data_IF_047570773231
#
_entry.id   IF_047570773231
#
_cell.length_a   1.000
_cell.length_b   1.000
_cell.length_c   1.000
_cell.angle_alpha   90.00
_cell.angle_beta   90.00
_cell.angle_gamma   90.00
#
_symmetry.space_group_name_H-M   'P 1'
#
loop_
_entity.id
_entity.type
_entity.pdbx_description
1 polymer ?
#
# COMPACT_ATOMS: atom_id res chain seq x y z
N UNK A 1 20.10 13.39 17.83
CA UNK A 1 18.57 13.83 18.74
C UNK A 1 19.17 12.60 19.72
N UNK A 2 18.26 13.22 21.16
CA UNK A 2 18.49 12.75 22.42
C UNK A 2 16.75 12.60 22.57
N UNK A 3 16.38 11.29 23.16
CA UNK A 3 15.08 11.29 23.41
C UNK A 3 14.89 11.62 24.65
N UNK A 4 14.53 12.88 24.39
CA UNK A 4 13.89 13.60 25.77
C UNK A 4 12.29 13.22 26.38
N UNK A 5 12.45 13.68 27.79
CA UNK A 5 11.30 13.37 28.54
C UNK A 5 9.73 14.49 28.08
N UNK A 6 8.63 13.91 27.56
CA UNK A 6 7.60 14.50 27.92
C UNK A 6 7.07 14.25 29.16
N UNK A 7 7.14 15.54 29.88
CA UNK A 7 6.79 15.81 31.61
C UNK A 7 5.39 16.43 31.18
N UNK A 8 4.08 15.53 31.67
CA UNK A 8 3.00 16.19 31.72
C UNK A 8 2.88 17.02 32.81
N UNK A 9 3.19 17.54 33.46
CA UNK A 9 3.19 18.30 34.90
C UNK A 9 4.45 19.88 34.03
N UNK A 10 3.40 21.04 35.07
CA UNK A 10 3.94 21.98 34.21
C UNK A 10 3.68 22.90 32.84
N UNK A 11 2.96 21.67 31.99
CA UNK A 11 2.68 22.38 30.58
C UNK A 11 1.52 21.81 30.09
N UNK A 12 0.68 23.09 29.99
CA UNK A 12 -0.68 22.92 29.50
C UNK A 12 -0.70 22.60 27.58
N UNK A 13 -0.90 21.09 27.55
CA UNK A 13 -1.14 20.61 25.89
C UNK A 13 -2.37 21.56 25.71
N UNK A 14 -2.19 22.28 24.69
CA UNK A 14 -3.04 22.75 23.81
C UNK A 14 -3.95 22.68 22.82
N UNK A 15 -3.14 21.50 22.46
CA UNK A 15 -3.29 20.62 20.86
C UNK A 15 -2.82 19.32 21.95
N UNK A 16 -3.77 18.49 21.38
CA UNK A 16 -3.09 16.80 21.85
C UNK A 16 -1.86 16.58 20.74
N UNK A 17 -0.94 15.28 21.08
CA UNK A 17 -0.07 14.89 20.53
C UNK A 17 -0.66 13.31 19.22
N UNK A 18 -0.35 13.91 18.18
CA UNK A 18 -0.64 12.89 17.32
C UNK A 18 0.34 11.53 16.76
N UNK A 19 0.72 10.44 16.97
CA UNK A 19 1.70 9.55 17.08
C UNK A 19 1.30 8.63 15.72
N UNK A 20 2.53 7.91 15.31
CA UNK A 20 1.96 6.67 14.82
C UNK A 20 2.18 5.76 15.55
N UNK A 21 1.24 4.44 15.22
CA UNK A 21 1.59 3.02 15.64
C UNK A 21 2.77 2.56 15.86
N UNK A 22 3.09 1.88 17.01
CA UNK A 22 4.79 1.39 16.93
C UNK A 22 5.67 2.24 17.33
N UNK A 23 4.96 3.52 17.84
CA UNK A 23 6.14 5.16 18.70
C UNK A 23 5.86 4.51 19.86
N UNK A 24 7.39 5.07 20.19
CA UNK A 24 6.96 5.21 22.32
C UNK A 24 7.35 6.74 22.48
N UNK A 25 6.75 7.11 23.81
CA UNK A 25 6.71 8.68 24.51
C UNK A 25 7.94 7.88 25.88
N UNK A 26 8.65 8.88 26.27
CA UNK A 26 9.22 9.00 27.32
C UNK A 26 8.69 9.55 28.20
N UNK A 27 7.94 9.10 29.32
CA UNK A 27 6.25 10.13 30.18
C UNK A 27 7.39 10.24 31.13
N UNK A 28 6.90 11.59 31.87
CA UNK A 28 7.63 12.14 33.11
C UNK A 28 5.80 12.98 33.49
N UNK A 29 6.00 12.65 34.95
CA UNK A 29 4.94 13.79 35.50
C UNK A 29 5.45 14.40 36.98
N UNK A 30 6.70 15.27 37.23
CA UNK A 30 6.94 16.12 38.05
C UNK A 30 7.32 17.66 38.40
N UNK A 31 7.22 18.32 39.06
CA UNK A 31 7.87 19.46 39.43
C UNK A 31 9.14 19.72 38.65
N UNK A 32 9.41 20.84 38.11
CA UNK A 32 10.91 21.36 37.73
C UNK A 32 11.55 20.84 38.45
N UNK A 33 11.45 21.61 39.71
CA UNK A 33 11.81 21.71 41.07
C UNK A 33 11.99 20.13 42.19
N UNK A 34 11.19 19.24 41.73
CA UNK A 34 11.20 17.90 42.55
C UNK A 34 12.00 17.04 42.33
N UNK A 35 12.53 16.61 43.72
CA UNK A 35 13.58 15.67 43.87
C UNK A 35 13.41 14.57 44.48
N UNK A 36 12.30 14.52 45.27
CA UNK A 36 11.84 13.17 45.48
C UNK A 36 10.19 13.12 45.45
N UNK A 37 9.88 12.11 46.13
CA UNK A 37 7.95 11.79 45.12
C UNK A 37 7.62 10.60 44.92
N UNK A 38 6.61 10.48 44.48
CA UNK A 38 6.27 8.87 43.65
C UNK A 38 5.22 9.83 42.86
N UNK A 39 5.36 9.24 41.69
CA UNK A 39 4.72 9.29 40.54
C UNK A 39 4.08 8.07 39.75
N UNK A 40 2.57 8.55 40.00
CA UNK A 40 1.37 7.68 39.05
C UNK A 40 1.06 8.32 37.86
N UNK A 41 1.43 6.79 36.78
CA UNK A 41 0.76 7.97 34.97
C UNK A 41 -0.17 6.41 34.88
N UNK A 42 -1.20 7.42 34.41
CA UNK A 42 -2.61 6.16 33.61
C UNK A 42 -2.79 6.48 32.30
N UNK A 43 -2.75 5.39 31.92
CA UNK A 43 -3.17 5.62 30.15
C UNK A 43 -4.35 5.03 30.41
N UNK A 44 -5.38 5.77 29.28
CA UNK A 44 -7.04 5.16 29.51
C UNK A 44 -6.96 5.18 27.81
N UNK A 45 -6.97 3.92 27.15
CA UNK A 45 -7.76 3.87 26.18
C UNK A 45 -9.27 3.75 25.53
N UNK A 46 -9.31 4.45 25.03
CA UNK A 46 -10.82 5.27 24.71
C UNK A 46 -11.49 4.16 24.06
N UNK A 47 -10.90 3.38 23.32
CA UNK A 47 -11.60 2.10 22.24
C UNK A 47 -11.97 0.79 23.17
N UNK A 48 -10.59 0.59 23.88
CA UNK A 48 -11.38 -0.95 24.81
C UNK A 48 -11.70 -0.59 26.14
N UNK A 49 -11.64 0.95 26.25
CA UNK A 49 -11.96 0.98 27.85
C UNK A 49 -10.95 0.41 28.88
N UNK A 50 -9.24 0.17 28.67
CA UNK A 50 -9.07 0.02 29.32
C UNK A 50 -7.77 0.89 29.77
N UNK A 51 -7.54 0.47 31.26
CA UNK A 51 -6.57 1.47 32.03
C UNK A 51 -5.32 0.78 32.50
N UNK A 52 -3.83 1.57 32.00
CA UNK A 52 -2.96 1.03 32.24
C UNK A 52 -2.38 2.00 33.38
N UNK A 53 -1.81 1.27 34.83
CA UNK A 53 -1.16 2.54 35.47
C UNK A 53 0.04 1.85 36.08
N UNK A 54 1.32 2.71 36.07
CA UNK A 54 2.92 2.31 35.86
C UNK A 54 2.82 3.77 37.40
N UNK A 55 3.67 3.19 38.11
CA UNK A 55 4.40 3.30 39.11
C UNK A 55 5.42 3.64 38.95
N UNK A 56 6.12 5.11 38.92
CA UNK A 56 7.72 5.84 38.79
C UNK A 56 8.02 6.40 40.07
N UNK A 57 9.03 7.11 39.80
CA UNK A 57 9.83 7.82 40.74
C UNK A 57 10.22 9.67 40.11
N UNK A 58 10.38 10.22 41.04
CA UNK A 58 10.53 11.92 40.28
C UNK A 58 12.43 11.52 39.68
N UNK A 59 12.01 12.18 38.64
CA UNK A 59 13.45 11.51 38.02
C UNK A 59 13.77 10.56 37.12
N UNK A 60 13.02 9.41 37.36
CA UNK A 60 13.01 8.61 36.39
C UNK A 60 11.68 8.17 35.45
N UNK A 61 12.19 8.54 34.16
CA UNK A 61 10.99 8.89 32.99
C UNK A 61 10.75 7.39 32.41
N UNK A 62 9.54 6.99 32.07
CA UNK A 62 9.18 5.89 31.31
C UNK A 62 8.94 5.97 30.60
N UNK A 63 9.45 4.62 29.62
CA UNK A 63 8.58 4.64 28.09
C UNK A 63 7.34 3.71 28.07
N UNK A 64 6.74 4.25 27.20
CA UNK A 64 5.75 3.69 26.91
C UNK A 64 5.67 3.62 24.90
N UNK A 65 5.46 2.92 25.07
CA UNK A 65 4.80 1.93 23.17
C UNK A 65 3.62 2.20 23.14
N UNK A 66 3.10 2.90 22.37
CA UNK A 66 1.28 2.91 21.42
C UNK A 66 1.41 2.07 20.32
N UNK A 67 1.11 0.62 20.65
CA UNK A 67 1.42 -0.85 19.43
C UNK A 67 0.21 -0.31 18.83
N UNK A 68 -1.31 0.32 19.28
CA UNK A 68 -2.90 0.10 19.17
C UNK A 68 -3.28 1.81 18.39
N UNK A 69 -3.93 1.95 17.08
CA UNK A 69 -4.37 2.94 16.59
C UNK A 69 -5.67 3.13 17.52
N UNK A 70 -5.57 4.58 18.09
CA UNK A 70 -7.22 4.59 19.08
C UNK A 70 -6.19 6.27 19.65
N UNK A 71 -7.23 6.86 20.73
CA UNK A 71 -7.71 7.80 21.54
C UNK A 71 -7.16 7.84 22.64
N UNK A 72 -6.33 7.54 22.95
CA UNK A 72 -5.08 7.70 24.73
C UNK A 72 -5.39 8.98 25.29
N UNK A 73 -5.94 8.79 26.85
CA UNK A 73 -5.72 9.93 27.75
C UNK A 73 -4.66 9.54 28.57
N UNK A 74 -3.57 10.06 28.18
CA UNK A 74 -2.39 9.99 29.48
C UNK A 74 -2.72 10.92 30.03
N UNK A 75 -2.42 11.02 31.53
CA UNK A 75 -2.56 11.35 32.45
C UNK A 75 -1.33 11.24 33.85
N UNK A 76 -0.88 12.27 34.62
CA UNK A 76 0.37 11.74 35.03
C UNK A 76 0.09 12.51 36.63
N UNK A 77 0.15 12.09 37.80
CA UNK A 77 0.21 12.59 39.02
C UNK A 77 1.64 12.36 39.84
N UNK A 78 2.54 13.45 40.43
CA UNK A 78 3.14 13.76 41.19
C UNK A 78 2.49 14.00 42.80
N UNK A 79 3.15 12.99 44.05
CA UNK A 79 2.91 13.55 45.06
C UNK A 79 4.03 13.12 46.31
N UNK A 80 4.44 14.66 46.65
CA UNK A 80 5.49 14.64 47.27
C UNK A 80 5.52 15.76 48.34
N UNK A 81 6.43 16.06 49.40
CA UNK A 81 6.16 17.10 50.57
C UNK A 81 5.07 18.59 50.14
N UNK A 82 5.82 19.11 48.75
CA UNK A 82 5.28 20.11 48.50
C UNK A 82 3.88 20.01 48.24
N UNK A 83 3.37 18.82 48.15
CA UNK A 83 1.92 18.54 47.36
C UNK A 83 1.45 17.87 47.05
N UNK A 84 0.67 18.01 45.74
CA UNK A 84 0.29 17.07 44.73
C UNK A 84 0.18 17.57 43.46
N UNK A 85 0.39 17.55 42.58
CA UNK A 85 0.61 18.13 40.69
C UNK A 85 0.35 17.28 39.76
N UNK A 86 -0.53 17.77 38.74
CA UNK A 86 -1.22 16.73 37.80
C UNK A 86 -0.85 17.54 36.21
N UNK A 87 -1.28 16.65 35.34
CA UNK A 87 -1.32 16.81 34.04
C UNK A 87 -1.72 15.82 33.18
N UNK A 88 -2.29 16.46 32.05
CA UNK A 88 -3.25 15.34 31.10
C UNK A 88 -2.91 16.03 30.14
N UNK A 89 -2.81 14.76 28.89
CA UNK A 89 -2.01 14.32 27.63
C UNK A 89 -2.91 14.10 26.66
N UNK A 90 -3.78 14.09 26.14
CA UNK A 90 -4.70 13.53 24.86
C UNK A 90 -3.54 13.18 23.91
N UNK A 91 -3.46 11.73 23.66
CA UNK A 91 -2.98 10.96 22.23
C UNK A 91 -3.47 10.36 21.15
N UNK A 92 -3.50 10.70 19.69
CA UNK A 92 -3.84 10.20 19.25
C UNK A 92 -3.38 9.57 18.37
N UNK A 93 -3.41 8.15 18.56
CA UNK A 93 -2.36 7.13 17.68
C UNK A 93 -2.77 6.23 15.88
N UNK A 94 -2.55 6.81 15.34
CA UNK A 94 -2.56 6.82 13.94
C UNK A 94 -2.19 5.50 13.10
N UNK A 95 -2.63 5.04 12.60
CA UNK A 95 -2.24 3.80 11.70
C UNK A 95 -2.13 4.00 10.24
N UNK A 96 -1.28 3.95 9.51
CA UNK A 96 -1.72 3.89 7.93
C UNK A 96 -1.25 3.32 7.45
N UNK A 97 -1.56 2.44 6.22
CA UNK A 97 -0.96 1.17 5.39
C UNK A 97 -2.02 1.26 4.13
N UNK A 98 -1.10 0.84 2.98
CA UNK A 98 -0.95 1.01 1.69
C UNK A 98 -1.77 -0.58 1.32
N UNK A 99 -2.56 -0.97 0.22
CA UNK A 99 -3.10 -2.04 0.76
C UNK A 99 -2.30 -3.04 -0.70
N UNK A 100 -1.25 -4.11 0.16
CA UNK A 100 -0.02 -4.19 -0.20
C UNK A 100 1.27 -3.37 -0.42
N UNK A 101 2.12 -3.85 -0.62
CA UNK A 101 3.69 -3.49 -1.37
C UNK A 101 3.98 -3.08 -2.05
N UNK A 102 3.50 -3.35 -2.94
CA UNK A 102 3.74 -3.35 -4.98
C UNK A 102 2.14 -3.10 -5.57
N UNK A 103 2.53 -1.70 -6.60
CA UNK A 103 1.29 -1.85 -6.74
C UNK A 103 1.72 -1.54 -8.43
N UNK A 104 1.13 -2.41 -9.12
CA UNK A 104 1.57 -2.74 -10.52
C UNK A 104 0.61 -2.17 -12.10
N UNK A 105 0.79 -0.88 -12.78
CA UNK A 105 0.27 0.14 -13.63
C UNK A 105 0.69 -0.58 -14.97
N UNK A 106 -0.47 -1.08 -15.71
CA UNK A 106 -0.07 -0.49 -17.21
C UNK A 106 0.33 0.17 -17.72
N UNK A 107 1.53 0.52 -18.54
CA UNK A 107 2.18 2.14 -18.58
C UNK A 107 1.48 3.05 -19.64
N UNK A 108 1.16 3.61 -19.14
CA UNK A 108 0.47 4.95 -20.06
C UNK A 108 -1.38 4.50 -20.00
N UNK A 109 -1.52 3.66 -19.16
CA UNK A 109 -2.94 3.44 -18.57
C UNK A 109 -3.37 3.80 -17.00
N UNK A 110 -3.78 4.00 -16.68
CA UNK A 110 -4.69 4.89 -15.28
C UNK A 110 -4.90 3.45 -14.28
N UNK A 111 -4.56 3.11 -13.38
CA UNK A 111 -5.04 2.33 -12.09
C UNK A 111 -5.94 2.55 -11.10
N UNK A 112 -6.97 1.82 -10.74
CA UNK A 112 -7.48 2.55 -9.43
C UNK A 112 -7.09 1.59 -8.40
N UNK A 113 -6.43 1.83 -7.47
CA UNK A 113 -6.00 1.17 -6.06
C UNK A 113 -6.65 1.90 -4.83
N UNK A 114 -7.85 0.94 -4.10
CA UNK A 114 -8.30 1.01 -2.71
C UNK A 114 -7.20 0.52 -2.03
N UNK A 115 -6.82 1.63 -0.92
CA UNK A 115 -6.14 1.86 0.20
C UNK A 115 -7.04 2.07 1.34
N UNK A 116 -7.71 1.49 2.11
CA UNK A 116 -8.62 1.49 2.98
C UNK A 116 -8.35 1.55 4.86
N UNK A 117 -6.56 1.13 4.58
CA UNK A 117 -5.81 1.37 5.61
C UNK A 117 -5.32 3.09 5.72
N UNK A 118 -5.26 3.82 4.60
CA UNK A 118 -4.72 5.11 4.38
C UNK A 118 -6.45 5.73 4.41
N UNK A 119 -5.80 6.76 5.94
CA UNK A 119 -6.91 7.75 6.69
C UNK A 119 -6.76 9.09 5.55
N UNK A 120 -8.00 9.60 5.47
CA UNK A 120 -7.93 11.16 4.86
C UNK A 120 -6.69 12.03 5.52
N UNK A 121 -6.44 12.11 6.96
CA UNK A 121 -5.35 12.64 7.54
C UNK A 121 -4.21 12.55 7.17
N UNK A 122 -3.79 11.71 6.81
CA UNK A 122 -2.49 11.07 5.67
C UNK A 122 -1.76 11.95 4.61
N UNK A 123 -1.13 12.57 4.43
CA UNK A 123 -0.17 13.31 3.93
C UNK A 123 0.52 12.46 2.99
N UNK A 124 -0.01 12.89 1.31
CA UNK A 124 0.52 11.74 0.83
C UNK A 124 1.81 12.75 -0.07
N UNK A 125 2.97 11.73 0.12
CA UNK A 125 4.14 12.28 -0.69
C UNK A 125 4.57 11.51 -1.88
N UNK A 126 4.86 11.57 -3.42
CA UNK A 126 4.62 11.26 -4.23
C UNK A 126 5.62 11.17 -5.07
N UNK A 127 6.76 10.48 -5.36
CA UNK A 127 7.37 10.78 -6.57
C UNK A 127 7.01 11.75 -7.48
N UNK A 128 7.78 12.75 -8.12
CA UNK A 128 7.20 13.75 -8.79
C UNK A 128 6.65 13.26 -10.74
N UNK A 129 7.13 12.09 -11.16
CA UNK A 129 6.53 11.20 -12.02
C UNK A 129 4.72 10.96 -11.97
N UNK A 130 4.68 10.37 -10.88
CA UNK A 130 3.61 10.02 -11.07
C UNK A 130 2.46 10.99 -11.34
N UNK A 131 1.38 10.16 -12.06
CA UNK A 131 0.55 11.09 -11.77
C UNK A 131 -0.64 10.49 -11.13
N UNK A 132 -1.09 11.32 -9.65
CA UNK A 132 -2.03 10.58 -8.88
C UNK A 132 -3.14 11.36 -8.75
N UNK A 133 -4.51 11.06 -8.35
CA UNK A 133 -5.34 11.65 -7.69
C UNK A 133 -6.04 10.82 -6.57
N UNK A 134 -6.53 11.54 -5.58
CA UNK A 134 -6.83 10.80 -4.12
C UNK A 134 -8.53 10.90 -3.89
N UNK A 135 -8.97 9.96 -3.59
CA UNK A 135 -10.63 10.45 -3.20
C UNK A 135 -10.57 9.68 -2.06
N UNK A 136 -12.21 9.96 -1.22
CA UNK A 136 -12.25 9.40 -0.03
C UNK A 136 -13.03 8.25 -0.85
N UNK A 137 -13.19 7.15 -0.23
CA UNK A 137 -13.47 5.67 -0.16
C UNK A 137 -15.16 5.93 0.84
N UNK A 138 -16.25 5.07 -0.09
CA UNK A 138 -17.08 5.30 1.07
C UNK A 138 -16.93 4.48 2.74
N UNK A 139 -16.86 3.37 2.66
CA UNK A 139 -16.07 2.37 3.56
C UNK A 139 -15.27 3.21 4.47
N UNK A 140 -14.17 4.57 4.35
CA UNK A 140 -13.49 5.01 4.93
C UNK A 140 -11.75 4.63 4.46
N UNK A 141 -11.10 5.13 4.32
CA UNK A 141 -9.53 5.36 3.29
C UNK A 141 -9.37 5.71 2.22
N UNK A 142 -8.50 5.72 1.57
CA UNK A 142 -8.50 6.50 0.87
C UNK A 142 -8.72 5.36 -0.90
N UNK A 143 -9.08 5.69 -1.84
CA UNK A 143 -8.70 5.80 -3.41
C UNK A 143 -8.28 6.76 -3.80
N UNK A 144 -6.86 5.81 -4.96
CA UNK A 144 -5.55 6.59 -5.72
C UNK A 144 -6.32 5.93 -7.47
N UNK A 145 -5.98 6.70 -8.36
CA UNK A 145 -5.93 7.15 -9.24
C UNK A 145 -4.40 7.19 -9.57
N UNK A 146 -4.07 6.30 -9.76
CA UNK A 146 -1.90 6.02 -10.20
C UNK A 146 -2.77 5.88 -11.80
N UNK A 147 -1.45 6.61 -12.14
CA UNK A 147 -0.96 6.49 -13.53
C UNK A 147 0.63 6.54 -13.65
N UNK A 148 1.68 5.42 -14.14
CA UNK A 148 2.68 5.26 -14.35
C UNK A 148 3.30 5.61 -15.66
N UNK A 149 4.45 6.69 -15.80
CA UNK A 149 4.53 6.41 -17.40
C UNK A 149 5.66 6.27 -17.36
N UNK A 150 6.75 5.73 -16.60
CA UNK A 150 7.97 5.41 -16.91
C UNK A 150 8.02 3.81 -16.71
N UNK A 151 9.56 3.13 -17.25
CA UNK A 151 9.67 1.75 -16.66
C UNK A 151 10.24 1.39 -15.34
N UNK A 152 10.62 2.94 -14.67
CA UNK A 152 11.38 2.72 -13.55
C UNK A 152 10.05 2.19 -12.29
N UNK A 153 11.01 2.08 -11.34
CA UNK A 153 9.81 1.95 -10.12
C UNK A 153 10.18 3.36 -9.60
N UNK A 154 8.88 3.49 -9.18
CA UNK A 154 8.72 4.68 -8.80
C UNK A 154 8.12 4.67 -7.10
N UNK A 155 7.60 5.87 -5.99
CA UNK A 155 7.53 5.04 -4.57
C UNK A 155 6.27 6.25 -4.32
N UNK A 156 5.36 5.96 -3.71
CA UNK A 156 4.27 6.62 -2.58
C UNK A 156 4.93 6.43 -0.92
N UNK A 157 4.46 7.27 -0.52
CA UNK A 157 4.67 7.82 1.16
C UNK A 157 3.41 8.14 1.74
N UNK A 158 3.03 7.96 2.49
CA UNK A 158 2.13 8.45 3.62
C UNK A 158 2.56 8.87 4.94
N UNK A 159 1.85 10.19 5.11
CA UNK A 159 3.02 10.53 6.41
C UNK A 159 1.40 11.45 7.10
N UNK A 160 1.70 11.37 8.86
CA UNK A 160 0.87 11.55 9.52
C UNK A 160 1.48 13.06 9.72
N UNK A 161 0.48 14.11 8.67
CA UNK A 161 1.01 15.86 8.47
C UNK A 161 2.22 15.72 7.64
N UNK A 162 2.69 16.99 6.95
CA UNK A 162 3.66 17.51 6.13
C UNK A 162 4.95 16.43 6.27
N UNK A 163 5.33 17.33 7.88
CA UNK A 163 6.59 17.02 8.16
C UNK A 163 6.69 15.99 9.29
N UNK A 164 5.55 15.07 9.52
CA UNK A 164 5.34 14.01 10.48
C UNK A 164 6.00 12.92 10.46
N UNK A 165 6.21 11.82 10.74
CA UNK A 165 5.99 10.12 10.91
C UNK A 165 5.87 9.57 9.39
N UNK A 166 6.71 8.74 8.66
CA UNK A 166 6.15 8.00 8.23
C UNK A 166 5.05 7.18 8.71
N UNK A 167 3.44 6.90 7.57
CA UNK A 167 2.85 5.51 8.27
C UNK A 167 3.47 4.58 7.30
N UNK A 168 3.71 4.69 6.25
CA UNK A 168 3.87 3.29 5.12
C UNK A 168 3.93 4.13 3.96
N UNK A 169 4.99 3.21 3.38
CA UNK A 169 5.43 3.26 1.79
C UNK A 169 5.35 2.18 0.75
N UNK A 170 4.58 2.64 -0.15
CA UNK A 170 4.73 1.46 -1.36
C UNK A 170 5.69 1.93 -2.41
N UNK A 171 5.69 0.77 -3.37
CA UNK A 171 6.64 0.93 -4.81
C UNK A 171 5.51 0.68 -5.53
N UNK A 172 5.05 1.76 -6.92
CA UNK A 172 4.58 1.79 -8.18
C UNK A 172 5.64 0.72 -8.98
N UNK A 173 4.98 0.22 -9.65
CA UNK A 173 5.89 -0.54 -11.40
C UNK A 173 4.79 -0.25 -11.84
N UNK A 174 6.16 -0.62 -13.18
CA UNK A 174 4.96 0.02 -14.29
C UNK A 174 5.44 -1.73 -14.88
N UNK A 175 4.17 -1.90 -16.01
CA UNK A 175 4.09 -3.27 -17.00
C UNK A 175 3.96 -2.40 -18.10
N UNK A 176 5.34 -2.39 -18.99
CA UNK A 176 5.31 -1.98 -20.63
C UNK A 176 4.93 -3.75 -20.79
N UNK A 177 4.53 -3.61 -22.13
CA UNK A 177 4.24 -4.76 -22.65
C UNK A 177 3.94 -4.91 -24.46
N UNK A 178 4.72 -5.78 -25.15
CA UNK A 178 3.59 -5.50 -27.00
C UNK A 178 2.77 -7.01 -26.41
N UNK A 179 1.79 -6.55 -27.03
CA UNK A 179 0.39 -7.34 -26.83
C UNK A 179 0.18 -8.37 -28.19
N UNK A 180 1.55 -8.77 -28.62
CA UNK A 180 1.90 -9.65 -29.24
C UNK A 180 1.70 -9.36 -30.72
N UNK A 181 2.32 -8.19 -30.97
CA UNK A 181 2.65 -7.82 -32.25
C UNK A 181 3.75 -8.86 -33.47
N UNK A 182 4.25 -9.97 -32.08
CA UNK A 182 5.31 -11.05 -33.15
C UNK A 182 4.15 -11.98 -33.35
N UNK A 183 4.21 -12.92 -34.18
CA UNK A 183 3.09 -13.89 -34.31
C UNK A 183 3.96 -14.30 -35.85
N UNK A 184 4.38 -16.45 -35.86
CA UNK A 184 4.87 -17.01 -36.73
C UNK A 184 3.64 -18.15 -37.12
N UNK A 185 3.96 -18.05 -38.32
CA UNK A 185 3.13 -19.76 -38.69
C UNK A 185 4.60 -20.43 -38.96
N UNK A 186 3.66 -21.38 -37.97
CA UNK A 186 5.13 -22.81 -37.41
C UNK A 186 5.13 -23.68 -38.26
N UNK A 187 2.96 -24.64 -39.02
CA UNK A 187 2.59 -25.30 -39.33
C UNK A 187 1.37 -24.60 -40.55
N UNK A 188 1.55 -25.42 -41.51
CA UNK A 188 -0.07 -25.56 -42.20
C UNK A 188 -0.34 -26.69 -42.27
N UNK A 189 -1.22 -26.98 -42.17
CA UNK A 189 -1.93 -28.42 -41.77
C UNK A 189 -2.48 -28.85 -43.38
N UNK A 190 -2.24 -30.12 -43.83
CA UNK A 190 -2.84 -30.63 -44.83
C UNK A 190 -4.65 -30.04 -45.54
N UNK A 191 -5.22 -29.69 -44.54
CA UNK A 191 -6.84 -28.96 -44.74
C UNK A 191 -6.49 -27.16 -44.82
N UNK A 192 -5.53 -26.59 -44.88
CA UNK A 192 -5.51 -25.70 -44.47
C UNK A 192 -5.17 -24.91 -43.84
N UNK A 193 -5.47 -25.46 -42.24
CA UNK A 193 -5.59 -24.55 -41.18
C UNK A 193 -4.02 -24.58 -40.74
N UNK A 194 -3.68 -23.51 -39.85
CA UNK A 194 -2.61 -22.87 -39.54
C UNK A 194 -2.00 -22.83 -38.09
N UNK A 195 -1.06 -23.32 -37.36
CA UNK A 195 -0.55 -23.43 -36.33
C UNK A 195 0.19 -22.03 -36.20
N UNK A 196 -0.32 -21.16 -35.94
CA UNK A 196 0.75 -19.98 -35.15
C UNK A 196 1.17 -19.74 -33.95
N UNK A 197 2.19 -18.85 -33.76
CA UNK A 197 3.04 -19.00 -32.55
C UNK A 197 2.91 -17.40 -32.39
N UNK A 198 2.61 -16.81 -31.26
CA UNK A 198 2.49 -15.60 -30.89
C UNK A 198 3.57 -15.30 -29.59
N UNK A 199 3.97 -13.99 -29.41
CA UNK A 199 4.68 -14.16 -28.40
C UNK A 199 3.69 -12.66 -27.98
N UNK A 200 4.25 -12.36 -26.38
CA UNK A 200 3.75 -11.42 -25.31
C UNK A 200 5.18 -11.16 -24.89
N UNK A 201 4.86 -10.17 -25.15
CA UNK A 201 6.23 -9.47 -23.97
C UNK A 201 6.38 -8.58 -23.25
N UNK A 202 6.35 -8.61 -21.47
CA UNK A 202 6.17 -7.52 -20.66
C UNK A 202 7.50 -7.24 -19.92
N UNK A 203 7.98 -5.72 -19.84
CA UNK A 203 9.03 -5.66 -19.23
C UNK A 203 9.13 -5.64 -17.71
N UNK A 204 8.33 -5.64 -17.32
CA UNK A 204 7.81 -6.24 -15.63
C UNK A 204 7.20 -7.28 -15.34
N UNK A 205 7.44 -8.65 -14.84
CA UNK A 205 6.55 -9.37 -14.37
C UNK A 205 6.48 -9.79 -12.91
N UNK A 206 4.88 -8.97 -12.45
CA UNK A 206 4.73 -9.16 -10.82
C UNK A 206 4.36 -10.84 -10.56
N UNK A 207 5.04 -11.12 -9.32
CA UNK A 207 4.71 -12.28 -8.79
C UNK A 207 3.08 -13.03 -9.16
N UNK A 208 2.35 -11.54 -8.59
CA UNK A 208 0.83 -11.87 -8.46
C UNK A 208 0.39 -11.87 -9.74
N UNK A 209 0.97 -11.60 -11.42
CA UNK A 209 0.62 -11.19 -12.75
C UNK A 209 -0.44 -12.30 -12.75
N UNK A 210 -1.63 -12.05 -13.42
CA UNK A 210 -2.05 -12.71 -13.97
C UNK A 210 -2.64 -11.78 -15.45
N UNK A 211 -2.69 -12.48 -16.57
CA UNK A 211 -2.95 -11.83 -17.85
C UNK A 211 -4.26 -13.15 -18.76
N UNK A 212 -5.34 -12.26 -18.95
CA UNK A 212 -6.22 -12.97 -19.40
C UNK A 212 -6.21 -12.46 -21.24
N UNK A 213 -6.26 -13.76 -21.47
CA UNK A 213 -6.73 -13.62 -23.10
C UNK A 213 -7.39 -13.92 -23.69
N UNK A 214 -8.23 -13.11 -24.69
CA UNK A 214 -9.94 -13.55 -24.74
C UNK A 214 -9.58 -13.64 -26.20
N UNK A 215 -9.80 -14.50 -27.33
CA UNK A 215 -9.95 -14.26 -28.91
C UNK A 215 -11.61 -14.27 -29.59
N UNK A 216 -11.56 -12.84 -30.03
CA UNK A 216 -13.00 -12.42 -30.27
C UNK A 216 -13.01 -12.66 -32.00
N UNK A 217 -12.03 -12.96 -32.67
CA UNK A 217 -12.07 -13.07 -34.28
C UNK A 217 -12.77 -15.02 -34.41
N UNK A 218 -13.75 -14.66 -35.76
CA UNK A 218 -14.10 -15.60 -36.11
C UNK A 218 -12.55 -16.67 -36.80
N UNK A 219 -12.58 -18.22 -36.37
CA UNK A 219 -11.70 -19.01 -37.21
C UNK A 219 -10.28 -19.56 -36.59
N UNK A 220 -10.63 -18.58 -35.17
CA UNK A 220 -9.10 -18.34 -34.67
C UNK A 220 -9.74 -19.32 -32.96
N UNK A 221 -8.67 -19.75 -32.26
CA UNK A 221 -9.22 -20.96 -31.46
C UNK A 221 -7.44 -20.63 -30.61
N UNK A 222 -7.23 -21.01 -29.16
CA UNK A 222 -6.06 -21.89 -29.13
C UNK A 222 -5.86 -23.19 -28.99
N UNK A 223 -4.50 -23.82 -28.73
CA UNK A 223 -4.49 -24.80 -28.81
C UNK A 223 -5.49 -25.82 -28.61
N UNK A 224 -6.30 -25.62 -27.58
CA UNK A 224 -6.68 -26.46 -26.86
C UNK A 224 -8.54 -26.29 -27.25
N UNK A 225 -8.72 -25.45 -28.30
CA UNK A 225 -10.00 -25.24 -29.18
C UNK A 225 -10.85 -24.36 -28.18
N UNK A 226 -9.85 -23.08 -27.21
CA UNK A 226 -10.51 -22.41 -26.38
C UNK A 226 -10.90 -21.21 -26.68
N UNK A 227 -11.24 -20.12 -26.33
CA UNK A 227 -11.38 -18.92 -26.91
C UNK A 227 -10.54 -17.72 -25.72
N UNK A 228 -10.13 -18.83 -24.56
CA UNK A 228 -10.51 -17.75 -23.10
C UNK A 228 -8.27 -18.72 -23.20
N UNK A 229 -7.65 -17.90 -22.41
CA UNK A 229 -6.38 -18.19 -22.09
C UNK A 229 -6.07 -17.56 -20.54
N UNK A 230 -5.29 -18.49 -19.43
CA UNK A 230 -5.01 -17.07 -18.41
C UNK A 230 -3.19 -17.93 -18.64
N UNK A 231 -2.52 -16.24 -18.35
CA UNK A 231 -1.03 -17.02 -17.91
C UNK A 231 -1.11 -16.15 -16.55
N UNK A 232 0.04 -16.77 -15.81
CA UNK A 232 0.22 -16.16 -14.86
C UNK A 232 2.02 -16.20 -14.71
N UNK A 233 2.49 -15.10 -13.57
CA UNK A 233 4.02 -14.93 -13.66
C UNK A 233 4.98 -16.14 -13.89
N UNK A 234 4.32 -17.16 -13.88
CA UNK A 234 5.32 -18.17 -13.75
C UNK A 234 5.20 -18.79 -15.58
N UNK A 235 3.96 -17.94 -16.68
CA UNK A 235 4.56 -18.79 -17.85
C UNK A 235 5.41 -17.48 -18.57
N UNK A 236 5.90 -16.82 -18.05
CA UNK A 236 7.15 -15.77 -18.80
C UNK A 236 8.36 -16.05 -18.14
N UNK A 237 9.53 -16.18 -19.11
CA UNK A 237 10.99 -16.41 -18.63
C UNK A 237 11.44 -14.97 -17.89
N UNK A 238 13.23 -15.19 -17.46
CA UNK A 238 13.33 -14.48 -16.78
C UNK A 238 13.53 -12.90 -17.94
N UNK A 239 13.31 -13.15 -18.88
CA UNK A 239 13.12 -11.62 -20.13
C UNK A 239 11.75 -11.36 -20.03
N UNK A 240 11.39 -11.98 -19.51
CA UNK A 240 9.30 -11.47 -19.55
C UNK A 240 8.66 -11.41 -20.77
N UNK A 241 9.34 -13.05 -21.51
CA UNK A 241 8.72 -13.36 -22.65
C UNK A 241 7.51 -14.63 -22.29
N UNK A 242 6.56 -14.48 -22.48
CA UNK A 242 5.47 -15.62 -22.57
C UNK A 242 5.60 -15.90 -24.20
N UNK A 243 5.43 -17.47 -24.69
CA UNK A 243 5.24 -18.00 -26.07
C UNK A 243 3.64 -18.83 -26.28
N UNK A 244 2.69 -18.34 -26.66
CA UNK A 244 1.65 -19.08 -26.84
C UNK A 244 1.33 -19.80 -27.64
N UNK A 245 0.49 -20.34 -28.60
CA UNK A 245 0.23 -20.75 -30.18
C UNK A 245 -1.65 -21.31 -29.87
N UNK A 246 -1.91 -20.77 -31.55
CA UNK A 246 -3.56 -20.19 -31.67
C UNK A 246 -3.47 -21.13 -32.66
N UNK A 247 -4.79 -22.11 -32.98
CA UNK A 247 -4.95 -22.61 -34.38
C UNK A 247 -5.87 -21.58 -35.51
N UNK A 248 -5.44 -21.39 -36.50
CA UNK A 248 -6.39 -20.90 -37.79
C UNK A 248 -6.91 -21.40 -38.38
N UNK A 249 -8.05 -21.62 -38.92
CA UNK A 249 -9.09 -22.19 -40.09
C UNK A 249 -8.29 -21.25 -41.26
N UNK A 250 -8.44 -22.90 -42.48
CA UNK A 250 -8.41 -22.28 -43.76
C UNK A 250 -9.11 -21.37 -44.47
N UNK A 251 -10.43 -21.12 -43.91
CA UNK A 251 -11.36 -20.26 -43.96
C UNK A 251 -11.19 -18.74 -43.28
N UNK A 252 -10.28 -18.46 -42.51
CA UNK A 252 -10.16 -17.05 -41.80
C UNK A 252 -9.63 -16.23 -42.63
N UNK A 253 -10.09 -14.95 -42.24
CA UNK A 253 -9.74 -13.63 -43.16
C UNK A 253 -9.12 -12.76 -42.18
N UNK A 254 -9.06 -12.85 -41.36
CA UNK A 254 -8.86 -12.25 -40.13
C UNK A 254 -7.32 -12.89 -39.78
N UNK A 255 -6.53 -11.53 -38.54
CA UNK A 255 -5.39 -12.29 -38.38
C UNK A 255 -5.75 -13.20 -36.68
N UNK A 256 -4.60 -13.72 -36.36
CA UNK A 256 -4.64 -14.05 -34.65
C UNK A 256 -4.77 -13.27 -33.74
N UNK A 257 -6.32 -12.26 -33.91
CA UNK A 257 -6.50 -11.17 -33.03
C UNK A 257 -6.96 -11.30 -31.65
N UNK A 258 -6.78 -10.84 -30.67
CA UNK A 258 -7.36 -11.19 -29.74
C UNK A 258 -6.86 -9.93 -28.30
N UNK A 259 -7.60 -10.23 -27.20
CA UNK A 259 -7.54 -8.58 -26.07
C UNK A 259 -6.88 -9.83 -25.33
N UNK A 260 -6.22 -8.80 -24.94
CA UNK A 260 -4.83 -8.81 -23.80
C UNK A 260 -5.12 -8.02 -22.12
N UNK A 261 -6.12 -8.60 -21.04
CA UNK A 261 -6.44 -7.90 -19.97
C UNK A 261 -5.16 -8.84 -18.93
N UNK A 262 -4.52 -7.33 -18.10
CA UNK A 262 -3.46 -7.32 -17.16
C UNK A 262 -4.15 -7.72 -15.86
N UNK A 263 -3.66 -8.37 -15.14
CA UNK A 263 -4.66 -8.22 -13.38
C UNK A 263 -3.26 -8.41 -13.04
N UNK A 264 -3.37 -7.72 -11.21
CA UNK A 264 -2.25 -8.23 -10.35
C UNK A 264 -3.69 -8.80 -9.46
N UNK A 265 -3.37 -9.61 -8.76
CA UNK A 265 -4.17 -10.73 -8.39
C UNK A 265 -5.42 -10.85 -9.11
N UNK A 266 -6.66 -9.96 -8.13
CA UNK A 266 -8.34 -10.00 -8.76
C UNK A 266 -8.37 -8.87 -9.47
N UNK A 267 -7.33 -7.89 -9.20
CA UNK A 267 -7.75 -6.35 -10.03
C UNK A 267 -7.54 -6.14 -11.32
N UNK A 268 -8.20 -5.82 -12.03
CA UNK A 268 -7.81 -5.12 -13.37
C UNK A 268 -6.73 -3.65 -13.27
N UNK A 269 -5.68 -3.76 -13.80
CA UNK A 269 -4.87 -2.96 -14.13
C UNK A 269 -4.40 -1.90 -15.18
N UNK A 270 -5.21 -3.05 -16.60
CA UNK A 270 -5.29 -2.50 -17.51
C UNK A 270 -4.89 -3.48 -18.87
N UNK A 271 -4.63 -3.25 -20.49
CA UNK A 271 -4.61 -4.05 -21.21
C UNK A 271 -5.48 -3.21 -22.39
N UNK A 272 -5.55 -4.25 -23.74
CA UNK A 272 -5.85 -4.62 -25.00
C UNK A 272 -7.44 -4.88 -24.47
N UNK A 273 -8.43 -3.90 -25.21
CA UNK A 273 -9.84 -4.40 -25.33
C UNK A 273 -10.20 -4.92 -26.90
#
# INVERSE_FOLDING_TARGET
MAWEPLNLVGHAFSNGLALRSGSSLRLAAWPADATTGSVTLTLWDAATNEVTNIVATVGSPVPYAFDQAGLFTVSGVCSNANGVTNGTLAVRVVTGAFNGREAACVTGQPRTWDCPGITTDSVIVADSLLSLTATNLVSGGTRFTVMHPSDKPLYMVARLGADGPVLDSAKIVAISGDNGSYFRVLETFSDGSRRVEVRLQLGTVPADLLVKLHIFVGGVTFLDGTLDMTLTAADFDESGVCTYQMLQSAASFTSVCHTTQIYQDTVYIGGTR
#
